data_IF_133266189323
#
_entry.id   IF_133266189323
#
_cell.length_a   1.000
_cell.length_b   1.000
_cell.length_c   1.000
_cell.angle_alpha   90.00
_cell.angle_beta   90.00
_cell.angle_gamma   90.00
#
_symmetry.space_group_name_H-M   'P 1'
#
loop_
_entity.id
_entity.type
_entity.pdbx_description
1 polymer ?
#
# COMPACT_ATOMS: atom_id res chain seq x y z
N UNK A 1 -26.69 3.35 5.22
CA UNK A 1 -25.63 2.39 5.05
C UNK A 1 -25.49 0.90 4.33
N UNK A 2 -26.76 0.58 4.41
CA UNK A 2 -27.56 -0.40 4.13
C UNK A 2 -27.94 0.00 2.36
N UNK A 3 -28.46 1.17 2.34
CA UNK A 3 -28.50 1.72 0.88
C UNK A 3 -27.11 1.89 0.58
N UNK A 4 -26.42 1.78 0.64
CA UNK A 4 -25.19 2.13 -0.25
C UNK A 4 -25.09 0.92 -1.07
N UNK A 5 -24.65 -0.61 -0.51
CA UNK A 5 -24.68 -1.91 -0.81
C UNK A 5 -25.95 -1.73 -2.03
N UNK A 6 -26.93 -1.48 -1.57
CA UNK A 6 -28.37 -1.73 -2.57
C UNK A 6 -27.91 -0.95 -4.11
N UNK A 7 -26.87 -0.30 -4.25
CA UNK A 7 -26.64 0.81 -5.85
C UNK A 7 -25.71 0.15 -6.16
N UNK A 8 -24.37 -0.69 -5.57
CA UNK A 8 -23.68 -0.86 -6.51
C UNK A 8 -23.63 -2.58 -6.93
N UNK A 9 -23.52 -2.53 -7.83
CA UNK A 9 -24.52 -3.85 -8.74
C UNK A 9 -23.34 -4.95 -9.55
N UNK A 10 -21.94 -4.04 -9.77
CA UNK A 10 -20.91 -5.07 -9.91
C UNK A 10 -19.57 -4.78 -9.25
N UNK A 11 -18.07 -5.91 -9.57
CA UNK A 11 -17.34 -5.84 -8.71
C UNK A 11 -16.20 -4.38 -9.06
N UNK A 12 -16.55 -3.90 -10.69
CA UNK A 12 -15.94 -3.03 -11.27
C UNK A 12 -16.62 -1.24 -10.36
N UNK A 13 -17.89 -1.44 -10.26
CA UNK A 13 -17.83 -0.09 -9.40
C UNK A 13 -17.88 -0.03 -8.30
N UNK A 14 -18.01 -1.43 -7.51
CA UNK A 14 -17.30 -1.20 -6.16
C UNK A 14 -15.81 -1.04 -6.01
N UNK A 15 -14.89 -1.48 -7.14
CA UNK A 15 -13.83 -0.85 -7.07
C UNK A 15 -13.89 0.51 -7.71
N UNK A 16 -14.46 1.31 -8.87
CA UNK A 16 -14.10 2.56 -8.56
C UNK A 16 -14.79 3.23 -7.28
N UNK A 17 -15.62 2.72 -6.43
CA UNK A 17 -16.28 3.57 -5.19
C UNK A 17 -14.96 3.66 -4.47
N UNK A 18 -13.59 2.48 -4.07
CA UNK A 18 -12.92 2.58 -3.29
C UNK A 18 -11.96 3.08 -3.33
N UNK A 19 -11.30 3.50 -5.15
CA UNK A 19 -10.59 4.33 -5.59
C UNK A 19 -10.81 6.15 -5.28
N UNK A 20 -12.46 6.34 -5.38
CA UNK A 20 -13.05 7.64 -4.97
C UNK A 20 -12.64 7.76 -4.05
N UNK A 21 -13.30 6.76 -3.20
CA UNK A 21 -13.29 7.29 -1.49
C UNK A 21 -11.43 7.13 -0.72
N UNK A 22 -10.67 6.57 -1.39
CA UNK A 22 -9.16 6.57 -1.34
C UNK A 22 -8.65 8.11 -1.96
N UNK A 23 -8.98 8.32 -2.99
CA UNK A 23 -8.70 9.87 -3.23
C UNK A 23 -9.60 10.77 -2.68
N UNK A 24 -10.65 10.38 -2.64
CA UNK A 24 -11.31 11.88 -1.67
C UNK A 24 -10.74 11.87 -0.48
N UNK A 25 -10.28 11.01 0.71
CA UNK A 25 -9.56 11.29 1.87
C UNK A 25 -8.34 12.01 1.74
N UNK A 26 -7.15 11.62 0.55
CA UNK A 26 -5.64 12.03 0.53
C UNK A 26 -6.29 13.74 0.46
N UNK A 27 -7.60 13.86 -0.63
CA UNK A 27 -7.46 15.35 -0.85
C UNK A 27 -8.24 16.05 -0.18
N UNK A 28 -9.27 15.27 0.72
CA UNK A 28 -9.50 16.59 1.81
C UNK A 28 -9.50 16.51 2.73
N UNK A 29 -8.61 15.73 3.38
CA UNK A 29 -7.97 15.45 4.57
C UNK A 29 -6.49 16.23 4.92
N UNK A 30 -7.13 16.91 6.36
CA UNK A 30 -6.05 18.21 7.10
C UNK A 30 -4.70 17.39 7.52
N UNK A 31 -4.55 16.04 7.50
CA UNK A 31 -3.44 14.92 7.71
C UNK A 31 -3.17 14.77 6.53
N UNK A 32 -3.52 15.40 5.03
CA UNK A 32 -2.00 14.99 4.05
C UNK A 32 -2.00 16.32 3.77
N UNK A 33 -1.43 17.46 5.20
CA UNK A 33 -0.68 18.73 5.16
C UNK A 33 0.05 19.02 6.08
N UNK A 34 0.99 19.63 5.56
CA UNK A 34 2.64 20.11 6.48
C UNK A 34 1.74 20.96 7.34
N UNK A 35 1.66 21.00 8.80
CA UNK A 35 1.17 22.17 10.16
C UNK A 35 1.98 23.04 9.95
N UNK A 36 2.91 23.34 9.25
CA UNK A 36 3.60 24.78 8.92
C UNK A 36 3.01 25.62 8.33
N UNK A 37 3.62 27.17 8.29
CA UNK A 37 2.74 28.16 7.21
C UNK A 37 2.69 27.82 5.72
N UNK A 38 4.06 27.10 5.83
CA UNK A 38 3.70 26.48 4.26
C UNK A 38 2.17 25.56 3.44
N UNK A 39 1.79 25.33 4.35
CA UNK A 39 0.37 24.25 4.55
C UNK A 39 0.63 22.89 2.92
N UNK A 40 1.65 23.00 2.86
CA UNK A 40 2.01 22.08 1.73
C UNK A 40 1.37 21.05 1.92
N UNK A 41 0.71 20.31 0.60
CA UNK A 41 0.18 18.70 0.51
C UNK A 41 1.71 17.88 0.54
N UNK A 42 1.31 17.14 1.26
CA UNK A 42 2.03 15.82 1.78
C UNK A 42 2.08 15.16 0.42
N UNK A 43 1.05 14.62 0.17
CA UNK A 43 0.84 13.50 -1.26
C UNK A 43 -0.02 13.95 -2.18
N UNK A 44 0.01 13.86 -3.25
CA UNK A 44 -0.75 14.25 -4.45
C UNK A 44 -1.97 12.47 -4.48
N UNK A 45 -2.30 13.08 -5.37
CA UNK A 45 -3.60 11.97 -5.64
C UNK A 45 -2.75 10.93 -5.78
N UNK A 46 -3.88 9.56 -4.91
CA UNK A 46 -3.41 8.19 -4.97
C UNK A 46 -3.31 7.54 -6.20
N UNK A 47 -2.25 6.73 -6.53
CA UNK A 47 -2.95 5.88 -7.44
C UNK A 47 -3.11 4.75 -6.32
N UNK A 48 -4.10 3.44 -7.46
CA UNK A 48 -5.38 2.34 -6.19
C UNK A 48 -5.02 1.88 -7.31
N UNK A 49 -4.71 0.01 -6.82
CA UNK A 49 -4.81 -0.94 -7.91
C UNK A 49 -5.23 -2.29 -7.00
N UNK A 50 -5.72 -3.69 -7.36
CA UNK A 50 -5.99 -4.68 -6.19
C UNK A 50 -5.26 -6.06 -6.80
N UNK A 51 -4.60 -6.59 -6.01
CA UNK A 51 -4.23 -7.95 -6.77
C UNK A 51 -5.29 -8.79 -6.30
N UNK A 52 -5.47 -10.24 -6.89
CA UNK A 52 -5.96 -11.24 -6.61
C UNK A 52 -4.84 -11.77 -4.71
N UNK A 53 -5.76 -12.09 -3.89
CA UNK A 53 -5.63 -12.52 -2.56
C UNK A 53 -4.41 -14.11 -3.27
N UNK A 54 -4.88 -14.57 -4.01
CA UNK A 54 -3.87 -15.99 -4.00
C UNK A 54 -2.78 -16.18 -5.06
N UNK A 55 -2.99 -14.99 -5.49
CA UNK A 55 -1.66 -14.82 -6.62
C UNK A 55 -0.31 -15.27 -6.24
N UNK A 56 0.54 -16.45 -6.81
CA UNK A 56 1.40 -17.05 -6.45
C UNK A 56 2.59 -16.06 -5.93
N UNK A 57 3.16 -14.87 -6.29
CA UNK A 57 3.52 -14.36 -5.95
C UNK A 57 4.02 -13.69 -4.14
N UNK A 58 2.71 -14.38 -3.77
CA UNK A 58 2.85 -13.61 -2.18
C UNK A 58 3.31 -14.96 -1.70
N UNK A 59 3.29 -16.21 -2.06
CA UNK A 59 3.93 -17.51 -1.88
C UNK A 59 5.27 -17.58 -1.73
N UNK A 60 5.89 -16.66 -3.06
CA UNK A 60 6.97 -16.65 -3.43
C UNK A 60 7.80 -15.62 -2.59
N UNK A 61 7.42 -14.68 -2.26
CA UNK A 61 7.57 -13.70 -1.12
C UNK A 61 8.49 -14.33 0.05
N UNK A 62 7.75 -15.39 0.59
CA UNK A 62 8.35 -16.09 1.81
C UNK A 62 9.17 -16.62 1.07
N UNK A 63 10.17 -16.82 -0.01
CA UNK A 63 11.34 -17.25 -0.48
C UNK A 63 11.94 -15.97 -0.83
N UNK A 64 11.71 -14.68 -1.21
CA UNK A 64 12.34 -13.89 -1.89
C UNK A 64 12.81 -13.00 -0.70
N UNK A 65 11.89 -12.76 0.27
CA UNK A 65 12.19 -11.69 1.42
C UNK A 65 12.33 -12.70 2.31
N UNK A 66 11.32 -13.32 3.53
CA UNK A 66 12.11 -14.34 3.98
C UNK A 66 10.84 -15.47 4.59
N UNK A 67 10.77 -16.52 4.92
CA UNK A 67 10.04 -17.70 5.38
C UNK A 67 8.59 -17.03 6.33
N UNK A 68 8.93 -15.56 6.90
CA UNK A 68 7.76 -15.36 7.97
C UNK A 68 6.89 -14.38 7.46
N UNK A 69 7.35 -14.04 6.01
CA UNK A 69 6.40 -13.07 4.96
C UNK A 69 5.31 -13.59 5.16
N UNK A 70 4.08 -13.30 5.41
CA UNK A 70 2.92 -13.51 5.50
C UNK A 70 2.14 -13.14 3.73
N UNK A 71 1.12 -14.70 3.74
CA UNK A 71 0.06 -14.26 2.28
C UNK A 71 -0.93 -13.11 3.06
N UNK A 72 -1.66 -13.17 2.03
CA UNK A 72 -3.07 -12.03 2.12
C UNK A 72 -3.70 -13.70 3.27
N UNK A 73 -4.32 -14.50 3.02
CA UNK A 73 -4.70 -15.28 3.96
C UNK A 73 -3.81 -15.62 4.90
N UNK A 74 -3.04 -15.55 5.43
CA UNK A 74 -2.13 -15.72 6.61
C UNK A 74 -2.35 -14.57 7.11
N UNK A 75 -2.51 -13.32 7.11
CA UNK A 75 -2.56 -12.25 7.24
C UNK A 75 -4.13 -11.46 7.76
N UNK A 76 -4.76 -11.91 7.67
CA UNK A 76 -6.66 -12.05 7.85
C UNK A 76 -6.70 -12.86 8.69
N UNK A 77 -6.15 -14.30 8.63
CA UNK A 77 -6.67 -15.32 9.43
C UNK A 77 -6.20 -15.07 11.10
N UNK A 78 -4.83 -14.71 10.52
CA UNK A 78 -4.02 -13.87 12.32
C UNK A 78 -4.72 -12.48 13.09
N UNK A 79 -5.56 -11.59 12.31
CA UNK A 79 -6.09 -10.89 12.74
C UNK A 79 -7.45 -11.27 13.30
N UNK A 80 -7.99 -12.04 12.24
CA UNK A 80 -9.49 -12.95 12.73
C UNK A 80 -9.04 -13.56 13.91
N UNK A 81 -7.90 -13.95 14.66
CA UNK A 81 -7.58 -15.10 15.51
C UNK A 81 -7.90 -16.54 14.93
N UNK A 82 -7.82 -16.87 13.42
CA UNK A 82 -8.71 -18.18 12.82
C UNK A 82 -7.41 -18.62 12.21
N UNK A 83 -7.45 -20.09 11.71
CA UNK A 83 -6.59 -20.46 10.91
C UNK A 83 -6.65 -20.12 9.45
N UNK A 84 -6.27 -20.25 8.89
CA UNK A 84 -6.03 -19.53 7.63
C UNK A 84 -7.07 -20.91 6.51
N UNK A 85 -7.22 -21.54 7.09
CA UNK A 85 -8.30 -22.80 6.45
C UNK A 85 -9.14 -22.23 6.89
N UNK A 86 -10.10 -21.35 7.65
CA UNK A 86 -11.38 -21.20 7.73
C UNK A 86 -11.43 -19.89 7.20
N UNK A 87 -10.58 -19.13 6.41
CA UNK A 87 -10.71 -18.01 6.15
C UNK A 87 -11.46 -17.92 4.55
N UNK A 88 -12.43 -17.13 4.01
CA UNK A 88 -13.25 -16.82 2.82
C UNK A 88 -11.82 -17.14 1.93
N UNK A 89 -12.66 -18.30 0.84
CA UNK A 89 -11.77 -19.24 -0.02
C UNK A 89 -11.34 -17.93 -1.44
N UNK A 90 -11.42 -17.22 -1.25
CA UNK A 90 -11.23 -15.60 -2.44
C UNK A 90 -11.01 -14.47 -1.45
N UNK A 91 -9.34 -13.89 -1.63
CA UNK A 91 -9.52 -12.14 -1.10
C UNK A 91 -9.17 -11.39 -2.52
N UNK A 92 -9.09 -10.45 -2.13
CA UNK A 92 -8.58 -9.10 -2.86
C UNK A 92 -7.56 -8.42 -1.42
N UNK A 93 -6.62 -7.94 -2.35
CA UNK A 93 -5.55 -7.03 -1.88
C UNK A 93 -5.53 -5.57 -2.52
N UNK A 94 -6.53 -4.71 -1.78
CA UNK A 94 -6.23 -2.98 -2.19
C UNK A 94 -4.84 -2.41 -1.72
N UNK A 95 -3.95 -2.03 -2.64
CA UNK A 95 -2.60 -1.44 -2.65
C UNK A 95 -3.03 -0.02 -3.44
N UNK A 96 -2.01 0.74 -2.37
CA UNK A 96 -2.12 2.29 -2.98
C UNK A 96 -0.29 2.22 -2.66
N UNK A 97 -0.49 3.45 -3.94
CA UNK A 97 0.58 4.46 -4.13
C UNK A 97 0.23 6.38 -3.42
N UNK A 98 0.80 6.71 -2.83
CA UNK A 98 0.96 7.98 -2.16
C UNK A 98 2.41 8.61 -2.59
N UNK A 99 2.16 9.58 -3.61
CA UNK A 99 2.94 10.37 -4.68
C UNK A 99 3.29 10.99 -3.53
N UNK A 100 5.02 11.54 -3.34
CA UNK A 100 5.04 12.76 -2.20
C UNK A 100 4.66 14.16 -2.98
N UNK A 101 4.34 14.78 -2.67
CA UNK A 101 3.93 16.18 -3.59
C UNK A 101 4.75 17.05 -4.30
N UNK A 102 4.70 17.99 -5.10
CA UNK A 102 5.71 18.10 -5.75
C UNK A 102 6.70 19.64 -4.88
N UNK A 103 5.81 20.52 -4.41
CA UNK A 103 6.44 21.00 -3.43
C UNK A 103 7.90 20.66 -2.08
N UNK A 104 7.45 19.19 -2.04
CA UNK A 104 8.31 18.62 -0.60
C UNK A 104 9.74 17.57 -1.88
N UNK A 105 9.07 17.42 -2.68
CA UNK A 105 9.96 17.12 -4.28
C UNK A 105 10.75 18.10 -4.58
N UNK A 106 10.52 19.16 -4.39
CA UNK A 106 11.43 19.83 -5.17
C UNK A 106 12.52 20.93 -3.94
N UNK A 107 12.27 21.38 -2.88
CA UNK A 107 12.46 21.22 -1.72
C UNK A 107 13.45 20.58 -1.63
N UNK A 108 13.74 19.31 -1.61
CA UNK A 108 14.70 18.13 -1.45
C UNK A 108 15.40 17.93 -2.51
N UNK A 109 15.27 18.55 -3.86
CA UNK A 109 15.99 18.56 -4.61
C UNK A 109 17.34 18.72 -5.11
N UNK A 110 17.53 19.81 -4.54
CA UNK A 110 18.56 20.58 -4.36
C UNK A 110 19.66 20.34 -3.37
N UNK A 111 19.10 19.24 -2.46
CA UNK A 111 20.19 18.88 -1.36
C UNK A 111 20.86 17.30 -1.44
N UNK A 112 21.81 17.46 -1.19
CA UNK A 112 22.84 16.27 -1.35
C UNK A 112 23.55 15.57 -0.05
N UNK A 113 23.67 16.38 0.99
CA UNK A 113 24.01 15.68 2.42
C UNK A 113 23.16 15.31 3.27
N UNK A 114 21.89 16.27 3.42
CA UNK A 114 21.49 16.20 4.56
C UNK A 114 19.37 16.44 3.68
N UNK A 115 18.65 15.95 4.22
CA UNK A 115 17.08 16.22 3.78
C UNK A 115 16.66 17.95 3.62
N UNK A 116 15.78 18.20 3.18
CA UNK A 116 15.07 19.42 3.36
C UNK A 116 14.36 19.22 4.72
N UNK A 117 13.70 20.28 5.54
CA UNK A 117 13.15 20.26 5.92
C UNK A 117 12.13 19.86 5.84
N UNK A 118 11.00 20.34 5.08
CA UNK A 118 9.80 19.90 4.45
C UNK A 118 9.44 18.19 4.28
N UNK A 119 10.83 17.71 3.55
CA UNK A 119 11.21 16.66 3.27
C UNK A 119 10.65 15.39 4.23
N UNK A 120 11.68 15.76 5.52
CA UNK A 120 11.90 15.48 6.65
C UNK A 120 10.53 15.04 7.77
N UNK A 121 9.90 16.46 7.55
CA UNK A 121 8.59 16.66 7.95
C UNK A 121 7.44 15.90 7.17
N UNK A 122 7.44 15.87 6.09
CA UNK A 122 6.69 15.33 5.22
C UNK A 122 7.03 13.42 5.33
N UNK A 123 8.02 12.89 5.59
CA UNK A 123 8.28 11.56 6.39
C UNK A 123 7.53 10.85 7.57
N UNK A 124 7.70 11.90 8.40
CA UNK A 124 6.85 11.63 9.75
C UNK A 124 5.51 12.12 9.60
N UNK A 125 5.01 12.96 9.27
CA UNK A 125 3.49 13.47 9.12
C UNK A 125 2.96 12.42 8.01
N UNK A 126 3.36 12.07 7.05
CA UNK A 126 2.96 11.26 5.82
C UNK A 126 2.47 9.95 5.83
N UNK A 127 3.19 9.30 7.31
CA UNK A 127 3.42 8.12 7.52
C UNK A 127 1.91 7.80 8.66
N UNK A 128 1.74 9.30 9.58
CA UNK A 128 0.62 9.58 10.11
C UNK A 128 -0.69 9.66 9.21
N UNK A 129 -0.55 10.04 8.27
CA UNK A 129 -1.59 10.09 7.25
C UNK A 129 -1.82 9.08 6.90
N UNK A 130 -1.09 7.95 6.45
CA UNK A 130 -1.02 6.45 5.44
C UNK A 130 -1.70 5.43 6.33
N UNK A 131 -1.38 5.42 8.13
CA UNK A 131 -2.08 4.71 9.10
C UNK A 131 -3.80 5.44 9.23
N UNK A 132 -3.67 6.49 9.10
CA UNK A 132 -5.52 6.79 9.15
C UNK A 132 -6.30 6.40 7.75
N UNK A 133 -5.13 6.37 6.46
CA UNK A 133 -5.87 5.93 5.41
C UNK A 133 -6.03 4.45 5.44
N UNK A 134 -4.99 3.99 5.83
CA UNK A 134 -5.30 2.05 6.11
C UNK A 134 -6.49 1.56 7.05
N UNK A 135 -6.42 2.57 8.45
CA UNK A 135 -7.42 2.72 9.13
C UNK A 135 -8.97 2.79 8.30
N UNK A 136 -8.74 3.93 8.12
CA UNK A 136 -10.04 4.40 7.07
C UNK A 136 -10.67 3.06 6.44
N UNK A 137 -9.79 2.84 5.38
CA UNK A 137 -9.97 1.91 4.21
C UNK A 137 -10.71 0.47 5.12
N UNK A 138 -9.97 -0.07 5.95
CA UNK A 138 -10.88 -1.22 7.14
C UNK A 138 -12.01 -0.58 7.77
N UNK A 139 -11.99 0.34 8.18
CA UNK A 139 -13.25 0.87 8.87
C UNK A 139 -14.12 0.71 7.62
N UNK A 140 -14.39 1.14 6.32
CA UNK A 140 -15.43 1.32 5.39
C UNK A 140 -15.46 0.35 5.00
N UNK A 141 -14.55 -1.05 4.61
CA UNK A 141 -14.96 -2.28 4.30
C UNK A 141 -15.80 -3.19 5.72
N UNK A 142 -15.48 -2.80 7.05
CA UNK A 142 -16.38 -3.84 7.81
C UNK A 142 -17.73 -3.35 8.23
N UNK A 143 -17.60 -1.41 8.19
CA UNK A 143 -19.01 -0.99 7.90
C UNK A 143 -19.78 -1.75 6.79
N UNK A 144 -19.14 -2.12 5.98
CA UNK A 144 -19.93 -2.71 4.73
C UNK A 144 -20.16 -4.26 5.13
N UNK A 145 -19.97 -5.11 6.58
CA UNK A 145 -19.68 -5.96 6.29
C UNK A 145 -18.84 -7.39 5.41
N UNK A 146 -17.50 -6.78 5.07
CA UNK A 146 -16.67 -7.44 4.63
C UNK A 146 -15.43 -7.62 5.77
N UNK A 147 -14.49 -8.31 6.19
CA UNK A 147 -13.59 -8.66 6.43
C UNK A 147 -12.52 -8.44 6.41
N UNK A 148 -11.69 -7.07 6.86
CA UNK A 148 -10.66 -6.08 6.49
C UNK A 148 -9.68 -6.65 7.25
N UNK A 149 -8.25 -6.42 6.95
CA UNK A 149 -7.35 -5.89 7.85
C UNK A 149 -6.09 -5.26 6.85
N UNK A 150 -5.84 -4.07 7.75
CA UNK A 150 -4.53 -3.81 7.02
C UNK A 150 -3.28 -4.21 7.26
N UNK A 151 -2.31 -5.08 7.29
CA UNK A 151 -0.98 -6.07 8.07
C UNK A 151 -0.60 -5.30 8.95
N UNK A 152 0.31 -4.36 8.29
CA UNK A 152 1.08 -2.71 9.16
C UNK A 152 0.59 -2.40 10.52
N UNK A 153 -1.25 -2.49 10.47
CA UNK A 153 -1.76 -1.90 11.64
C UNK A 153 -1.80 -2.64 12.55
N UNK A 154 -1.45 -4.58 12.57
CA UNK A 154 -1.77 -5.53 13.44
C UNK A 154 -0.23 -5.70 14.76
N UNK A 155 -0.67 -5.92 15.53
CA UNK A 155 0.13 -6.30 16.49
C UNK A 155 1.31 -7.61 15.80
N UNK A 156 0.80 -8.22 15.39
CA UNK A 156 1.69 -9.74 14.19
C UNK A 156 2.55 -8.58 13.40
N UNK A 157 2.58 -7.68 13.20
CA UNK A 157 2.98 -6.64 12.36
C UNK A 157 4.68 -6.61 12.81
N UNK A 158 5.56 -6.96 11.89
CA UNK A 158 7.34 -7.27 12.63
C UNK A 158 7.97 -6.60 11.66
N UNK A 159 8.89 -5.87 12.25
CA UNK A 159 10.49 -5.39 11.14
C UNK A 159 11.12 -6.70 11.81
N UNK A 160 12.53 -6.94 11.09
CA UNK A 160 13.24 -7.22 11.19
C UNK A 160 14.65 -7.24 10.67
N UNK A 161 15.52 -7.69 11.10
CA UNK A 161 17.00 -7.17 10.29
C UNK A 161 17.80 -8.91 9.93
N UNK A 162 17.97 -8.69 8.36
CA UNK A 162 18.60 -9.77 7.69
C UNK A 162 19.89 -10.03 8.67
N UNK A 163 19.99 -11.56 8.26
CA UNK A 163 21.34 -12.07 9.70
C UNK A 163 22.76 -11.47 8.60
N UNK A 164 22.46 -10.87 7.45
CA UNK A 164 23.40 -10.16 6.64
C UNK A 164 23.45 -8.42 6.56
N UNK A 165 24.57 -7.55 5.88
CA UNK A 165 24.26 -6.40 5.64
C UNK A 165 23.06 -5.86 4.95
N UNK A 166 22.32 -6.98 4.78
CA UNK A 166 21.37 -6.65 3.90
C UNK A 166 20.09 -5.69 4.25
N UNK A 167 20.58 -5.29 5.89
CA UNK A 167 19.50 -4.55 6.20
C UNK A 167 18.47 -4.75 7.02
N UNK A 168 17.04 -4.72 7.15
CA UNK A 168 15.80 -4.30 7.48
C UNK A 168 14.82 -5.40 6.38
N UNK A 169 13.66 -6.40 6.95
CA UNK A 169 12.62 -6.43 6.23
C UNK A 169 11.56 -6.57 7.17
N UNK A 170 10.24 -6.89 6.68
CA UNK A 170 9.34 -7.28 7.29
C UNK A 170 8.37 -8.24 6.85
N UNK A 171 7.90 -8.82 7.79
CA UNK A 171 6.32 -9.83 7.46
C UNK A 171 5.34 -9.11 6.45
N UNK A 172 5.33 -7.85 6.30
CA UNK A 172 4.25 -7.43 5.45
C UNK A 172 5.05 -6.49 4.49
N UNK A 173 5.86 -7.04 3.26
CA UNK A 173 6.32 -5.44 2.47
C UNK A 173 5.33 -4.71 1.45
N UNK A 174 4.79 -3.83 2.43
CA UNK A 174 3.91 -2.85 1.13
C UNK A 174 4.40 -2.21 0.06
N UNK A 175 5.62 -2.60 -0.75
CA UNK A 175 6.36 -2.53 -1.94
C UNK A 175 6.26 -3.67 -2.32
N UNK A 176 6.34 -4.19 -1.86
CA UNK A 176 5.91 -6.13 -2.66
C UNK A 176 4.49 -6.09 -2.85
N UNK A 177 3.91 -5.79 -1.89
CA UNK A 177 2.34 -5.77 -2.19
C UNK A 177 1.95 -4.83 -3.61
N UNK A 178 2.76 -3.61 -3.61
CA UNK A 178 2.14 -2.64 -4.58
C UNK A 178 2.76 -3.32 -5.93
N UNK A 179 3.66 -4.21 -6.05
CA UNK A 179 3.88 -4.91 -7.17
C UNK A 179 2.98 -6.32 -7.17
N UNK A 180 3.08 -6.79 -6.50
CA UNK A 180 1.41 -7.64 -6.57
C UNK A 180 0.53 -7.00 -7.56
N UNK A 181 0.21 -5.75 -7.17
CA UNK A 181 -1.09 -5.15 -7.44
C UNK A 181 -0.73 -4.60 -9.04
N UNK A 182 0.26 -4.58 -9.81
CA UNK A 182 0.54 -3.98 -10.86
C UNK A 182 1.18 -2.36 -10.94
N UNK A 183 1.24 -1.85 -9.55
CA UNK A 183 1.53 -0.37 -9.21
C UNK A 183 2.90 -0.15 -9.81
N UNK A 184 3.76 -1.00 -10.08
CA UNK A 184 5.50 -0.21 -10.68
C UNK A 184 6.47 -1.54 -10.23
N UNK A 185 7.48 -1.87 -10.20
CA UNK A 185 8.42 -2.64 -10.28
C UNK A 185 9.50 -1.96 -9.28
N UNK A 186 10.62 -3.02 -9.05
CA UNK A 186 12.21 -2.92 -8.24
C UNK A 186 12.92 -1.93 -9.26
N UNK A 187 14.13 -1.28 -8.58
CA UNK A 187 15.37 -0.60 -9.28
C UNK A 187 16.40 -1.74 -8.48
N UNK A 188 17.31 -1.49 -8.77
CA UNK A 188 18.98 -2.16 -8.65
C UNK A 188 19.28 -1.28 -7.10
N UNK A 189 18.86 -0.43 -6.67
CA UNK A 189 19.13 -0.01 -5.72
C UNK A 189 17.74 -0.45 -4.19
N UNK A 190 17.40 -1.36 -4.53
CA UNK A 190 15.64 -1.72 -4.38
C UNK A 190 14.87 -0.98 -4.11
N UNK A 191 14.70 0.55 -5.04
CA UNK A 191 14.03 0.96 -4.56
C UNK A 191 12.41 0.58 -5.53
N UNK A 192 11.13 1.66 -5.23
CA UNK A 192 10.28 0.94 -5.97
C UNK A 192 10.01 1.96 -6.78
N UNK A 193 9.61 1.79 -8.44
CA UNK A 193 9.50 2.99 -9.07
C UNK A 193 7.94 2.47 -9.58
N UNK A 194 7.10 3.58 -9.78
CA UNK A 194 5.89 3.50 -10.18
C UNK A 194 5.52 4.73 -11.10
N UNK A 195 4.61 4.95 -11.87
CA UNK A 195 4.34 5.83 -12.98
C UNK A 195 4.60 7.11 -12.64
N UNK A 196 4.26 7.34 -11.36
CA UNK A 196 4.36 8.59 -10.71
C UNK A 196 5.67 8.94 -10.26
N UNK A 197 6.85 7.94 -10.50
CA UNK A 197 8.48 8.21 -10.09
C UNK A 197 8.65 6.82 -8.34
N UNK A 198 9.70 7.13 -7.94
CA UNK A 198 9.88 6.75 -6.61
C UNK A 198 9.49 6.93 -5.32
N UNK A 199 9.44 9.05 -5.63
CA UNK A 199 9.23 9.30 -4.21
C UNK A 199 7.77 9.09 -3.56
N UNK A 200 7.17 8.36 -3.10
CA UNK A 200 5.96 7.72 -2.01
C UNK A 200 5.87 7.30 -1.15
N UNK A 201 4.76 6.68 -0.76
CA UNK A 201 4.42 5.98 0.59
C UNK A 201 3.64 4.54 -0.36
N UNK A 202 3.69 3.64 0.15
CA UNK A 202 2.54 2.69 -0.31
C UNK A 202 2.26 2.05 1.30
N UNK A 203 0.62 1.51 0.58
CA UNK A 203 -0.27 1.59 1.90
C UNK A 203 -0.99 0.29 0.99
N UNK A 204 -1.70 -1.37 2.12
CA UNK A 204 -3.08 -2.06 1.61
C UNK A 204 -3.72 -2.42 2.34
N UNK A 205 -4.82 -3.19 2.00
CA UNK A 205 -5.67 -3.68 2.98
C UNK A 205 -6.03 -4.94 2.13
N UNK A 206 -5.88 -6.27 2.88
CA UNK A 206 -6.28 -7.48 2.44
C UNK A 206 -7.87 -7.55 2.98
N UNK A 207 -8.86 -8.05 2.23
CA UNK A 207 -10.33 -8.39 2.37
C UNK A 207 -10.42 -9.17 2.11
N UNK A 208 -12.10 -9.92 1.98
CA UNK A 208 -12.75 -11.21 1.63
C UNK A 208 -13.93 -10.11 0.29
N UNK A 209 -14.09 -9.14 0.06
CA UNK A 209 -14.65 -8.01 -0.99
C UNK A 209 -13.96 -8.60 -2.21
N UNK A 210 -14.73 -9.38 -3.14
CA UNK A 210 -13.84 -9.20 -4.53
C UNK A 210 -14.04 -8.06 -5.32
N UNK A 211 -12.78 -8.06 -6.09
CA UNK A 211 -12.40 -7.11 -7.05
C UNK A 211 -11.69 -7.34 -8.07
N UNK A 212 -11.79 -6.64 -9.13
CA UNK A 212 -11.09 -6.92 -10.04
C UNK A 212 -9.43 -6.38 -10.31
N UNK A 213 -8.96 -7.49 -10.59
CA UNK A 213 -7.62 -7.61 -10.69
C UNK A 213 -7.43 -6.86 -11.68
N UNK A 214 -5.65 -6.18 -11.53
CA UNK A 214 -5.18 -4.89 -12.12
C UNK A 214 -4.39 -5.81 -12.54
N UNK A 215 -3.65 -5.71 -14.01
CA UNK A 215 -3.60 -6.60 -14.53
C UNK A 215 -1.54 -5.96 -14.47
N UNK A 216 -0.95 -7.10 -14.01
CA UNK A 216 0.77 -6.63 -13.88
C UNK A 216 1.11 -6.47 -15.66
N UNK A 217 1.76 -5.42 -15.41
CA UNK A 217 2.34 -5.34 -16.81
C UNK A 217 3.83 -5.01 -17.17
N UNK A 218 4.47 -5.42 -15.85
CA UNK A 218 6.05 -5.56 -15.73
C UNK A 218 6.13 -7.07 -16.10
N UNK A 219 7.15 -6.91 -16.81
CA UNK A 219 7.69 -8.00 -17.65
C UNK A 219 8.67 -8.70 -16.72
N UNK A 220 9.71 -8.19 -15.84
CA UNK A 220 10.40 -8.56 -15.09
C UNK A 220 9.84 -7.72 -13.70
N UNK A 221 10.71 -7.73 -12.63
CA UNK A 221 10.23 -7.11 -11.07
C UNK A 221 11.06 -5.95 -11.35
N UNK A 222 12.53 -5.69 -12.31
CA UNK A 222 13.03 -4.15 -12.66
C UNK A 222 12.73 -3.58 -13.68
N UNK A 223 11.75 -3.82 -14.32
CA UNK A 223 11.03 -3.48 -15.74
C UNK A 223 10.93 -1.80 -15.98
N UNK A 224 11.19 -1.21 -14.70
CA UNK A 224 10.73 0.19 -14.15
C UNK A 224 12.44 0.78 -13.84
N UNK A 225 12.71 0.31 -13.80
CA UNK A 225 14.45 0.31 -13.71
C UNK A 225 15.17 0.80 -15.11
N UNK A 226 15.37 1.83 -15.89
CA UNK A 226 16.05 2.41 -17.01
C UNK A 226 17.72 2.04 -16.88
N UNK A 227 18.02 1.70 -16.18
CA UNK A 227 19.42 0.60 -15.98
C UNK A 227 19.91 -0.61 -15.67
N UNK A 228 18.39 -1.73 -16.15
CA UNK A 228 18.24 -2.65 -15.90
C UNK A 228 18.57 -3.34 -17.06
N UNK A 229 19.54 -4.23 -17.58
CA UNK A 229 19.95 -4.30 -19.14
C UNK A 229 19.49 -5.65 -19.28
#
# INVERSE_FOLDING_TARGET
MSSLKTKIHSEAEMAQFIKEEIKALARNSPLNRLPSTDNYIIFDEPLVQFADGDDPLFTEYKTIIDPTHLTPGEALAKACSKSPEDMPARLSVISWVLPIGSKIRESNRRHSLTPSRSWLRGYGHGEKFNRVMRAHVVKLLTEMGYLAVAPVLQPYFKMMEYSSEKGYYSNWSERHIAYAAGLGSFSLSNGFITERGIAHRCGSVVTNLILPISPRVAKNPYSNCLFYT
#
